data_IF_304287160076
#
_entry.id   IF_304287160076
#
_cell.length_a   1.000
_cell.length_b   1.000
_cell.length_c   1.000
_cell.angle_alpha   90.00
_cell.angle_beta   90.00
_cell.angle_gamma   90.00
#
_symmetry.space_group_name_H-M   'P 1'
#
loop_
_entity.id
_entity.type
_entity.pdbx_description
1 polymer ?
#
# COMPACT_ATOMS: atom_id res chain seq x y z
N UNK A 1 45.06 23.20 -7.58
CA UNK A 1 45.48 21.47 -7.52
C UNK A 1 44.42 21.46 -6.99
N UNK A 2 43.37 20.44 -7.24
CA UNK A 2 41.60 20.28 -6.78
C UNK A 2 42.62 19.40 -5.46
N UNK A 3 42.24 18.97 -4.40
CA UNK A 3 42.54 18.36 -3.13
C UNK A 3 42.29 16.86 -3.66
N UNK A 4 41.12 16.36 -4.14
CA UNK A 4 40.07 14.88 -4.99
C UNK A 4 41.44 14.44 -5.29
N UNK A 5 41.57 15.15 -6.05
CA UNK A 5 42.67 14.53 -7.70
C UNK A 5 44.19 14.22 -6.06
N UNK A 6 44.23 15.01 -5.56
CA UNK A 6 45.81 14.72 -5.04
C UNK A 6 45.81 13.53 -4.08
N UNK A 7 44.21 13.34 -3.31
CA UNK A 7 44.27 12.30 -2.62
C UNK A 7 44.29 10.80 -3.77
N UNK A 8 43.46 10.96 -4.66
CA UNK A 8 43.33 9.98 -5.34
C UNK A 8 44.92 9.42 -6.39
N UNK A 9 45.40 10.52 -6.39
CA UNK A 9 46.90 10.46 -6.71
C UNK A 9 47.90 9.64 -5.84
N UNK A 10 47.60 9.74 -4.35
CA UNK A 10 48.28 9.32 -3.21
C UNK A 10 47.74 7.96 -3.24
N UNK A 11 46.34 7.40 -3.15
CA UNK A 11 46.13 6.28 -3.51
C UNK A 11 46.23 5.14 -4.44
N UNK A 12 46.43 6.19 -5.77
CA UNK A 12 46.52 5.35 -6.83
C UNK A 12 44.97 5.07 -7.66
N UNK A 13 44.36 3.93 -6.86
CA UNK A 13 42.90 3.69 -7.46
C UNK A 13 42.19 3.77 -5.91
N UNK A 14 41.17 4.71 -5.97
CA UNK A 14 40.02 4.79 -4.47
C UNK A 14 38.51 4.70 -4.88
N UNK A 15 37.69 4.69 -4.29
CA UNK A 15 36.56 4.75 -4.15
C UNK A 15 36.15 6.12 -3.93
N UNK A 16 34.99 6.82 -3.84
CA UNK A 16 34.69 7.85 -3.57
C UNK A 16 34.50 8.31 -1.98
N UNK A 17 34.31 6.85 -1.72
CA UNK A 17 33.91 6.89 -0.22
C UNK A 17 35.24 6.85 0.65
N UNK A 18 36.42 5.99 0.23
CA UNK A 18 37.56 6.55 1.18
C UNK A 18 38.07 7.66 0.47
N UNK A 19 37.55 8.40 -0.43
CA UNK A 19 38.38 10.39 -0.69
C UNK A 19 38.15 10.75 0.78
N UNK A 20 36.17 10.56 0.50
CA UNK A 20 35.41 11.41 1.54
C UNK A 20 35.84 11.39 2.62
N UNK A 21 36.51 10.10 3.25
CA UNK A 21 36.72 10.10 4.15
C UNK A 21 38.34 10.52 4.54
N UNK A 22 39.23 10.13 3.86
CA UNK A 22 40.11 11.12 3.59
C UNK A 22 40.65 12.66 3.59
N UNK A 23 39.83 13.50 3.23
CA UNK A 23 39.28 14.94 2.90
C UNK A 23 38.30 15.09 3.83
N UNK A 24 37.41 14.67 4.80
CA UNK A 24 36.53 15.16 5.34
C UNK A 24 35.65 15.85 4.71
N UNK A 25 35.51 15.45 3.74
CA UNK A 25 34.11 16.11 2.72
C UNK A 25 33.09 15.19 2.23
N UNK A 26 32.17 15.92 2.11
CA UNK A 26 30.87 15.28 1.72
C UNK A 26 30.74 14.32 0.51
N UNK A 27 30.38 13.03 0.32
CA UNK A 27 30.38 12.62 -0.38
C UNK A 27 29.80 12.55 -1.55
N UNK A 28 28.86 13.99 -1.81
CA UNK A 28 28.32 14.02 -3.08
C UNK A 28 29.45 14.89 -3.77
N UNK A 29 29.80 16.01 -3.25
CA UNK A 29 30.45 16.66 -3.11
C UNK A 29 31.66 16.32 -4.34
N UNK A 30 32.44 15.14 -3.23
CA UNK A 30 33.40 14.32 -3.92
C UNK A 30 32.66 13.86 -5.21
N UNK A 31 31.90 13.04 -5.34
CA UNK A 31 31.24 12.65 -6.42
C UNK A 31 31.08 13.46 -7.68
N UNK A 32 30.69 14.32 -7.16
CA UNK A 32 30.81 15.61 -8.68
C UNK A 32 31.96 16.01 -8.42
N UNK A 33 32.68 16.30 -8.17
CA UNK A 33 34.20 16.71 -8.38
C UNK A 33 34.61 15.56 -9.15
N UNK A 34 34.71 14.63 -8.91
CA UNK A 34 35.03 13.38 -9.33
C UNK A 34 34.73 12.79 -10.96
N UNK A 35 33.42 13.49 -10.93
CA UNK A 35 32.07 13.88 -12.58
C UNK A 35 33.38 14.17 -13.03
N UNK A 36 32.98 15.94 -12.65
CA UNK A 36 33.52 17.20 -13.79
C UNK A 36 35.03 16.38 -14.52
N UNK A 37 35.88 15.72 -13.34
CA UNK A 37 37.29 15.31 -13.93
C UNK A 37 37.51 14.50 -14.65
N UNK A 38 36.29 13.26 -14.81
CA UNK A 38 36.16 12.47 -16.14
C UNK A 38 35.61 12.91 -16.77
N UNK A 39 34.68 14.20 -17.28
CA UNK A 39 33.93 14.69 -18.81
C UNK A 39 35.21 15.72 -18.61
N UNK A 40 36.51 15.73 -17.98
CA UNK A 40 37.88 16.74 -18.39
C UNK A 40 38.75 15.71 -19.06
N UNK A 41 38.79 14.39 -18.95
CA UNK A 41 39.83 13.40 -19.20
C UNK A 41 40.42 12.64 -18.08
N UNK A 42 40.63 13.71 -16.75
CA UNK A 42 41.76 13.52 -15.94
C UNK A 42 41.49 12.05 -15.48
N UNK A 43 40.07 11.43 -14.49
CA UNK A 43 40.11 10.37 -13.74
C UNK A 43 39.23 9.51 -14.79
N UNK A 44 39.68 8.25 -14.77
CA UNK A 44 38.81 7.15 -15.16
C UNK A 44 38.02 6.43 -14.03
N UNK A 45 37.11 5.66 -14.11
CA UNK A 45 36.14 4.70 -13.17
C UNK A 45 35.73 3.84 -14.03
N UNK A 46 36.29 2.50 -12.64
CA UNK A 46 35.86 1.20 -13.73
C UNK A 46 35.03 1.05 -12.17
N UNK A 47 34.19 0.20 -12.30
CA UNK A 47 33.36 -0.52 -10.99
C UNK A 47 33.12 0.18 -9.69
N UNK A 48 32.87 1.52 -9.96
CA UNK A 48 32.73 2.13 -9.11
C UNK A 48 34.12 2.74 -8.02
N UNK A 49 34.91 2.28 -8.88
CA UNK A 49 36.67 2.78 -8.30
C UNK A 49 37.03 3.54 -9.27
N UNK A 50 37.92 4.86 -9.08
CA UNK A 50 38.70 5.89 -9.50
C UNK A 50 39.72 5.77 -9.49
N UNK A 51 40.68 6.45 -10.57
CA UNK A 51 41.90 6.01 -11.06
C UNK A 51 42.36 7.46 -11.32
N UNK A 52 43.20 7.76 -11.66
CA UNK A 52 44.08 9.22 -12.19
C UNK A 52 44.73 8.86 -13.73
N UNK A 53 44.24 9.36 -14.36
CA UNK A 53 45.04 9.29 -15.83
C UNK A 53 46.55 9.24 -16.12
N UNK A 54 47.11 8.43 -15.75
CA UNK A 54 48.36 8.78 -15.82
C UNK A 54 48.61 9.12 -17.18
N UNK A 55 49.90 9.73 -18.13
CA UNK A 55 49.91 9.68 -19.24
C UNK A 55 50.95 8.37 -19.30
N UNK A 56 50.28 7.30 -19.22
CA UNK A 56 50.95 6.20 -19.91
C UNK A 56 50.25 6.12 -21.54
N UNK A 57 51.60 6.58 -22.12
CA UNK A 57 51.48 6.12 -23.62
C UNK A 57 51.97 4.40 -23.61
N UNK A 58 50.90 4.04 -24.32
CA UNK A 58 51.07 2.50 -25.27
C UNK A 58 50.71 1.74 -23.41
N UNK A 59 49.18 1.57 -24.03
CA UNK A 59 48.31 -0.04 -24.65
C UNK A 59 47.43 0.19 -25.03
N UNK A 60 47.30 0.58 -26.24
CA UNK A 60 45.81 0.43 -27.32
C UNK A 60 45.52 -0.88 -27.03
N UNK A 61 43.87 -1.09 -26.44
CA UNK A 61 42.85 -2.51 -26.88
C UNK A 61 42.39 -1.54 -28.50
N UNK A 62 42.57 -1.96 -29.22
CA UNK A 62 41.64 -1.66 -30.32
C UNK A 62 40.42 -1.87 -30.21
N UNK A 63 39.22 -0.51 -29.38
CA UNK A 63 38.20 -0.83 -29.41
C UNK A 63 37.62 0.00 -30.88
N UNK A 64 37.61 -0.40 -31.96
CA UNK A 64 36.47 0.18 -32.79
C UNK A 64 35.74 1.55 -32.22
N UNK A 65 35.11 2.28 -33.08
CA UNK A 65 34.12 3.16 -32.59
C UNK A 65 33.09 2.42 -32.50
N UNK A 66 32.64 2.23 -31.25
CA UNK A 66 31.11 1.91 -31.04
C UNK A 66 29.94 2.66 -31.49
N UNK A 67 29.57 2.12 -32.50
CA UNK A 67 28.29 2.43 -33.43
C UNK A 67 27.35 3.17 -32.53
N UNK A 68 27.10 4.00 -32.61
CA UNK A 68 25.79 4.57 -31.39
C UNK A 68 24.91 3.56 -31.86
N UNK A 69 24.70 2.64 -30.81
CA UNK A 69 23.97 1.55 -30.44
C UNK A 69 22.64 1.90 -30.67
N UNK A 70 21.65 1.18 -31.56
CA UNK A 70 20.56 2.18 -32.47
C UNK A 70 19.36 1.90 -30.92
N UNK A 71 18.51 2.80 -30.61
CA UNK A 71 17.46 2.67 -29.53
C UNK A 71 16.98 1.38 -29.12
N UNK A 72 17.21 0.91 -28.65
CA UNK A 72 16.25 -0.55 -28.28
C UNK A 72 14.92 0.55 -28.53
N UNK A 73 14.09 -0.65 -29.24
CA UNK A 73 12.26 0.05 -29.36
C UNK A 73 12.10 -0.49 -27.36
N UNK A 74 10.99 0.70 -27.38
CA UNK A 74 10.50 0.62 -26.09
C UNK A 74 9.54 -0.76 -25.64
N UNK A 75 10.58 -1.48 -25.07
CA UNK A 75 9.75 -2.56 -24.51
C UNK A 75 8.18 -1.89 -23.70
N UNK A 76 7.44 -2.49 -24.62
CA UNK A 76 5.54 -2.10 -24.23
C UNK A 76 5.57 -2.05 -23.14
N UNK A 77 4.60 -1.43 -22.63
CA UNK A 77 3.60 -0.96 -21.14
C UNK A 77 3.29 -2.39 -20.69
N UNK A 78 4.06 -3.22 -20.12
CA UNK A 78 3.05 -4.38 -19.10
C UNK A 78 1.42 -4.00 -19.10
N UNK A 79 0.54 -4.09 -19.30
CA UNK A 79 -1.00 -3.77 -19.14
C UNK A 79 -0.85 -3.39 -17.45
N UNK A 80 -1.62 -2.87 -16.99
CA UNK A 80 -1.74 -2.70 -15.57
C UNK A 80 -3.02 -3.87 -15.02
N UNK A 81 -2.28 -4.63 -13.74
CA UNK A 81 -3.35 -5.44 -13.24
C UNK A 81 -4.46 -4.69 -12.39
N UNK A 82 -5.80 -5.18 -13.00
CA UNK A 82 -6.87 -4.96 -12.50
C UNK A 82 -6.86 -4.88 -10.85
N UNK A 83 -7.44 -3.80 -10.67
CA UNK A 83 -8.10 -3.87 -8.99
C UNK A 83 -8.34 -4.88 -8.71
N UNK A 84 -7.74 -5.43 -7.13
CA UNK A 84 -8.77 -6.59 -6.40
C UNK A 84 -9.88 -6.07 -5.90
N UNK A 85 -11.16 -6.56 -5.96
CA UNK A 85 -11.97 -6.35 -5.55
C UNK A 85 -11.90 -6.02 -4.14
N UNK A 86 -12.20 -5.13 -3.38
CA UNK A 86 -12.57 -5.28 -2.00
C UNK A 86 -13.18 -6.00 -1.72
N UNK A 87 -12.28 -6.98 -0.46
CA UNK A 87 -13.21 -8.07 0.27
C UNK A 87 -14.39 -7.09 1.15
N UNK A 88 -15.42 -8.09 1.00
CA UNK A 88 -16.35 -7.06 2.33
C UNK A 88 -16.42 -7.69 3.65
N UNK A 89 -16.42 -6.67 4.52
CA UNK A 89 -16.36 -6.63 5.96
C UNK A 89 -17.73 -7.63 6.41
N UNK A 90 -17.07 -8.80 7.23
CA UNK A 90 -18.06 -9.79 7.73
C UNK A 90 -18.37 -9.03 8.78
N UNK A 91 -19.85 -8.52 8.75
CA UNK A 91 -20.76 -7.66 9.61
C UNK A 91 -21.34 -8.77 10.75
N UNK A 92 -20.65 -8.62 11.77
CA UNK A 92 -21.21 -9.26 13.29
C UNK A 92 -22.00 -8.19 13.77
N UNK A 93 -23.11 -8.24 13.17
CA UNK A 93 -24.19 -7.32 13.69
C UNK A 93 -25.16 -7.40 15.01
N UNK A 94 -24.36 -7.60 15.61
CA UNK A 94 -25.12 -8.21 16.78
C UNK A 94 -26.17 -7.29 17.57
N UNK A 95 -26.62 -6.28 17.61
CA UNK A 95 -27.15 -5.30 16.93
C UNK A 95 -28.71 -5.73 16.56
N UNK A 96 -28.08 -5.46 15.14
CA UNK A 96 -29.43 -6.34 14.00
C UNK A 96 -29.88 -7.29 14.31
N UNK A 97 -29.08 -8.67 14.96
CA UNK A 97 -29.82 -9.88 15.41
C UNK A 97 -30.78 -9.78 16.91
N UNK A 98 -30.30 -8.45 17.51
CA UNK A 98 -30.71 -8.54 18.66
C UNK A 98 -32.33 -7.85 18.56
N UNK A 99 -32.26 -6.97 17.34
CA UNK A 99 -33.29 -6.02 17.11
C UNK A 99 -34.40 -7.31 16.30
N UNK A 100 -33.75 -8.26 15.15
CA UNK A 100 -34.73 -8.75 14.77
C UNK A 100 -35.14 -10.31 15.77
N UNK A 101 -34.58 -10.63 17.06
CA UNK A 101 -35.25 -11.27 18.00
C UNK A 101 -36.33 -10.36 18.71
N UNK A 102 -35.66 -9.51 18.94
CA UNK A 102 -37.18 -8.42 19.85
C UNK A 102 -38.44 -8.37 19.08
N UNK A 103 -38.22 -7.97 17.43
CA UNK A 103 -39.12 -7.98 16.48
C UNK A 103 -40.25 -9.04 16.80
N UNK A 104 -39.38 -10.70 16.55
CA UNK A 104 -40.16 -11.97 16.83
C UNK A 104 -41.13 -12.00 17.92
N UNK A 105 -40.45 -11.69 18.94
CA UNK A 105 -41.48 -11.73 20.28
C UNK A 105 -42.33 -10.98 20.78
N UNK A 106 -42.24 -9.61 19.90
CA UNK A 106 -43.54 -8.48 19.92
C UNK A 106 -44.49 -9.59 19.32
N UNK A 107 -43.98 -9.87 17.72
CA UNK A 107 -45.28 -10.60 17.08
C UNK A 107 -45.67 -11.67 17.65
N UNK A 108 -45.03 -12.31 18.34
CA UNK A 108 -45.61 -13.69 19.20
C UNK A 108 -46.64 -13.35 20.28
N UNK A 109 -46.33 -12.31 20.95
CA UNK A 109 -47.23 -11.24 21.83
C UNK A 109 -48.76 -11.19 21.09
N UNK A 110 -48.24 -9.98 20.31
CA UNK A 110 -49.50 -9.85 19.29
C UNK A 110 -50.36 -10.58 19.32
N UNK A 111 -49.68 -11.59 18.61
CA UNK A 111 -50.70 -13.04 18.44
C UNK A 111 -51.78 -13.52 19.48
N UNK A 112 -50.84 -13.86 20.89
CA UNK A 112 -51.65 -14.16 22.05
C UNK A 112 -52.42 -13.00 22.46
N UNK A 113 -52.08 -11.55 22.04
CA UNK A 113 -53.20 -10.60 22.72
C UNK A 113 -54.41 -10.72 21.73
N UNK A 114 -54.48 -11.03 20.72
CA UNK A 114 -55.73 -11.07 19.42
C UNK A 114 -56.52 -12.30 19.90
N UNK A 115 -55.75 -13.41 20.23
CA UNK A 115 -56.14 -14.73 21.40
C UNK A 115 -57.45 -14.40 22.20
N UNK A 116 -56.56 -13.72 22.87
CA UNK A 116 -57.04 -13.14 24.46
C UNK A 116 -58.67 -12.01 23.90
N UNK A 117 -57.91 -11.49 22.79
CA UNK A 117 -59.50 -10.73 22.75
C UNK A 117 -60.68 -11.29 22.25
N UNK A 118 -60.20 -12.51 21.61
CA UNK A 118 -61.46 -13.06 21.02
C UNK A 118 -61.80 -13.84 21.90
N UNK A 119 -61.34 -14.44 22.92
CA UNK A 119 -61.80 -14.79 24.05
C UNK A 119 -62.95 -14.43 25.19
N UNK A 120 -62.12 -12.59 25.04
CA UNK A 120 -63.01 -11.69 25.73
C UNK A 120 -64.29 -11.38 25.39
N UNK A 121 -64.40 -11.45 23.79
CA UNK A 121 -65.36 -10.97 23.30
C UNK A 121 -66.57 -12.07 23.36
N UNK A 122 -66.24 -13.61 23.45
CA UNK A 122 -66.90 -14.85 23.39
C UNK A 122 -67.53 -14.96 24.69
N UNK A 123 -66.58 -14.40 26.26
CA UNK A 123 -67.35 -14.10 27.13
C UNK A 123 -67.79 -13.08 27.56
N UNK A 124 -68.51 -12.07 26.64
CA UNK A 124 -68.71 -10.88 26.69
C UNK A 124 -70.43 -11.40 26.33
N UNK A 125 -70.32 -12.33 25.13
CA UNK A 125 -71.43 -13.04 24.34
C UNK A 125 -72.11 -14.11 25.83
N UNK A 126 -71.56 -14.60 25.90
CA UNK A 126 -72.17 -15.42 27.08
C UNK A 126 -72.71 -14.40 28.39
N UNK A 127 -72.13 -13.96 28.96
CA UNK A 127 -72.65 -12.90 30.14
C UNK A 127 -73.82 -12.28 29.34
N UNK A 128 -73.90 -11.81 28.29
CA UNK A 128 -75.07 -11.50 27.56
C UNK A 128 -76.64 -12.76 27.79
N UNK A 129 -76.11 -13.62 27.59
CA UNK A 129 -76.92 -14.79 28.05
C UNK A 129 -77.47 -15.45 29.32
N UNK A 130 -76.31 -14.80 30.32
CA UNK A 130 -76.59 -15.21 31.49
C UNK A 130 -77.61 -14.43 32.02
N UNK A 131 -77.76 -12.33 31.19
CA UNK A 131 -78.11 -11.70 31.67
C UNK A 131 -79.59 -12.30 31.11
N UNK A 132 -80.11 -12.48 30.45
CA UNK A 132 -81.21 -12.91 29.53
C UNK A 132 -82.12 -13.86 30.24
N UNK A 133 -81.40 -15.00 30.76
CA UNK A 133 -81.61 -16.36 31.83
C UNK A 133 -82.03 -15.62 33.22
N UNK A 134 -81.03 -14.43 33.56
CA UNK A 134 -81.53 -14.11 34.84
C UNK A 134 -82.88 -13.09 34.68
N UNK A 135 -83.06 -12.48 33.42
CA UNK A 135 -84.13 -11.60 33.07
C UNK A 135 -85.82 -13.17 33.16
N UNK A 136 -85.55 -13.59 32.51
CA UNK A 136 -86.37 -14.57 32.38
C UNK A 136 -86.67 -15.56 33.78
N UNK A 137 -86.07 -15.53 34.50
CA UNK A 137 -86.06 -16.16 36.30
C UNK A 137 -86.89 -15.09 37.39
N UNK A 138 -86.66 -14.05 37.08
CA UNK A 138 -87.62 -12.95 38.07
C UNK A 138 -89.06 -12.78 37.28
#
# INVERSE_FOLDING_TARGET
MNAVLTELNKLGKASAESISKGLNIDLNDVIDTLWKLKNQGVVTVKNGIWQAVAREVDKKPNIAPVQPVQPVQPVQPVQPVQPVQPVQPVQHNIIGDLLRKSRKEARRAGRKQKRWEGACKALQELNKYRDLINELSE
#
